data_IF_003327745081
#
_entry.id   IF_003327745081
#
_cell.length_a   1.000
_cell.length_b   1.000
_cell.length_c   1.000
_cell.angle_alpha   90.00
_cell.angle_beta   90.00
_cell.angle_gamma   90.00
#
_symmetry.space_group_name_H-M   'P 1'
#
loop_
_entity.id
_entity.type
_entity.pdbx_description
1 polymer ?
#
# COMPACT_ATOMS: atom_id res chain seq x y z
N UNK A 1 1.66 -7.09 8.63
CA UNK A 1 1.54 -6.03 7.72
C UNK A 1 1.71 -6.63 6.88
N UNK A 2 1.42 -6.02 5.47
CA UNK A 2 1.46 -6.27 4.06
C UNK A 2 2.45 -4.97 3.08
N UNK A 3 3.31 -4.91 2.43
CA UNK A 3 4.23 -4.02 1.85
C UNK A 3 3.67 -4.03 0.58
N UNK A 4 3.17 -3.56 0.07
CA UNK A 4 2.33 -3.70 -1.80
C UNK A 4 1.14 -3.16 -1.84
N UNK A 5 0.33 -2.77 -2.55
CA UNK A 5 -1.18 -2.65 -2.81
C UNK A 5 -1.89 -3.41 -3.96
N UNK A 6 -1.06 -4.05 -4.90
CA UNK A 6 -1.32 -4.89 -5.84
C UNK A 6 -1.91 -6.26 -5.52
N UNK A 7 -2.32 -7.23 -6.39
CA UNK A 7 -3.08 -8.12 -6.64
C UNK A 7 -2.44 -9.45 -5.16
N UNK A 8 -1.29 -9.51 -5.75
CA UNK A 8 -0.30 -10.31 -4.82
C UNK A 8 -0.08 -9.41 -3.45
N UNK A 9 -0.80 -8.43 -2.78
CA UNK A 9 -0.86 -7.66 -1.57
C UNK A 9 -2.12 -8.39 -1.30
N UNK A 10 -3.06 -8.24 -2.15
CA UNK A 10 -4.44 -9.03 -1.93
C UNK A 10 -4.59 -10.31 -1.86
N UNK A 11 -4.17 -11.45 -2.02
CA UNK A 11 -3.59 -12.63 -1.75
C UNK A 11 -2.92 -12.83 -0.73
N UNK A 12 -1.83 -12.37 0.18
CA UNK A 12 -1.52 -12.16 1.40
C UNK A 12 -2.14 -11.35 2.06
N UNK A 13 -3.24 -10.42 2.10
CA UNK A 13 -4.10 -10.44 3.12
C UNK A 13 -5.33 -11.14 3.27
N UNK A 14 -6.13 -12.13 2.34
CA UNK A 14 -6.74 -12.62 2.54
C UNK A 14 -5.97 -14.32 3.39
N UNK A 15 -5.32 -14.48 2.90
CA UNK A 15 -4.29 -15.69 3.82
C UNK A 15 -3.88 -15.19 5.15
N UNK A 16 -3.54 -14.32 5.32
CA UNK A 16 -3.35 -13.17 6.56
C UNK A 16 -4.83 -13.67 7.78
N UNK A 17 -5.79 -13.51 6.86
CA UNK A 17 -7.17 -13.38 7.72
C UNK A 17 -7.29 -14.89 7.99
N UNK A 18 -7.25 -15.67 7.15
CA UNK A 18 -7.57 -17.31 7.08
C UNK A 18 -6.35 -18.30 7.98
N UNK A 19 -4.91 -17.04 8.38
CA UNK A 19 -4.10 -17.83 9.83
C UNK A 19 -4.43 -16.61 10.88
N UNK A 20 -5.67 -16.45 11.26
CA UNK A 20 -5.92 -15.59 12.29
C UNK A 20 -5.47 -14.36 12.44
N UNK A 21 -4.92 -13.62 12.09
CA UNK A 21 -4.43 -12.55 12.44
C UNK A 21 -5.14 -11.48 12.79
N UNK A 22 -4.78 -10.88 14.28
CA UNK A 22 -5.38 -10.35 14.98
C UNK A 22 -6.05 -8.65 14.46
N UNK A 23 -4.74 -8.13 13.52
CA UNK A 23 -4.18 -7.02 13.04
C UNK A 23 -3.82 -7.40 11.53
N UNK A 24 -4.21 -6.34 10.42
CA UNK A 24 -3.71 -6.77 9.43
C UNK A 24 -3.86 -5.05 8.56
N UNK A 25 -2.63 -4.70 8.21
CA UNK A 25 -2.53 -3.33 7.52
C UNK A 25 -2.13 -3.75 6.20
N UNK A 26 -2.94 -3.22 5.15
CA UNK A 26 -1.65 -3.03 3.75
C UNK A 26 -1.50 -2.16 3.31
N UNK A 27 -0.20 -1.71 3.08
CA UNK A 27 0.81 -0.33 2.53
C UNK A 27 1.00 -0.41 1.27
N UNK A 28 0.74 0.62 0.60
CA UNK A 28 0.90 1.48 -0.93
C UNK A 28 2.11 2.42 -0.78
N UNK A 29 2.92 2.56 -1.99
CA UNK A 29 3.88 3.71 -1.86
C UNK A 29 2.96 4.48 -2.29
N UNK A 30 2.49 4.05 -3.70
CA UNK A 30 1.30 4.89 -4.44
C UNK A 30 0.13 5.67 -3.91
N UNK A 31 -0.16 7.14 -4.23
CA UNK A 31 -1.73 7.48 -4.37
C UNK A 31 -2.94 6.46 -4.22
N UNK A 32 -3.51 6.63 -3.20
CA UNK A 32 -5.20 6.05 -3.62
C UNK A 32 -5.52 6.15 -4.47
N UNK A 33 -5.81 5.03 -5.59
CA UNK A 33 -6.56 5.01 -7.13
C UNK A 33 -7.93 5.73 -7.01
N UNK A 34 -8.08 6.28 -7.71
CA UNK A 34 -9.76 6.97 -8.05
C UNK A 34 -10.43 6.10 -8.59
N UNK A 35 -11.91 6.33 -7.91
CA UNK A 35 -13.06 5.40 -7.90
C UNK A 35 -13.21 5.58 -9.35
N UNK A 36 -12.96 5.74 -10.02
CA UNK A 36 -13.64 5.73 -11.60
C UNK A 36 -12.03 5.78 -12.68
N UNK A 37 -12.45 5.53 -13.50
CA UNK A 37 -10.90 5.92 -14.97
C UNK A 37 -11.14 7.48 -15.23
N UNK A 38 -9.93 8.03 -14.88
CA UNK A 38 -10.00 9.53 -15.09
C UNK A 38 -9.30 9.59 -16.77
N UNK A 39 -9.75 10.65 -17.27
CA UNK A 39 -9.13 11.10 -19.10
C UNK A 39 -7.86 10.84 -19.11
N UNK A 40 -6.87 10.49 -18.30
CA UNK A 40 -5.63 11.07 -18.46
C UNK A 40 -5.00 9.49 -18.53
N UNK A 41 -6.30 8.40 -18.23
CA UNK A 41 -5.72 7.23 -18.22
C UNK A 41 -6.46 6.55 -19.24
N UNK A 42 -6.39 6.75 -20.19
CA UNK A 42 -7.73 6.25 -21.34
C UNK A 42 -7.56 4.53 -21.95
N UNK A 43 -9.05 4.15 -22.56
CA UNK A 43 -8.57 2.73 -23.44
C UNK A 43 -7.74 2.95 -24.31
N UNK A 44 -6.85 1.68 -24.53
CA UNK A 44 -6.90 0.12 -24.17
C UNK A 44 -5.53 0.35 -23.10
N UNK A 45 -5.10 1.29 -22.03
CA UNK A 45 -4.18 1.42 -21.15
C UNK A 45 -5.03 0.51 -20.19
N UNK A 46 -4.13 -0.01 -19.20
CA UNK A 46 -5.05 -1.04 -18.13
C UNK A 46 -5.60 0.19 -16.83
N UNK A 47 -6.79 0.23 -16.53
CA UNK A 47 -7.13 1.18 -15.48
C UNK A 47 -6.80 1.16 -14.26
N UNK A 48 -6.50 2.21 -14.03
CA UNK A 48 -5.74 2.57 -12.43
C UNK A 48 -6.82 3.47 -11.97
N UNK A 49 -7.98 2.36 -11.47
CA UNK A 49 -8.80 2.15 -10.55
C UNK A 49 -8.85 1.90 -9.09
N UNK A 50 -9.29 2.56 -7.99
CA UNK A 50 -9.72 1.94 -6.85
C UNK A 50 -10.52 0.27 -6.98
N UNK A 51 -9.63 -0.90 -6.77
CA UNK A 51 -10.24 -1.96 -6.63
C UNK A 51 -10.44 -2.57 -5.12
N UNK A 52 -10.90 -3.19 -5.26
CA UNK A 52 -11.55 -3.66 -3.96
C UNK A 52 -11.76 -5.21 -4.29
N UNK A 53 -11.06 -6.45 -3.63
CA UNK A 53 -11.43 -7.80 -3.61
C UNK A 53 -11.86 -8.26 -2.23
N UNK A 54 -12.50 -9.34 -2.58
CA UNK A 54 -13.22 -9.98 -1.27
C UNK A 54 -12.39 -9.93 -0.08
N UNK A 55 -10.81 -10.70 -0.22
CA UNK A 55 -10.18 -10.33 0.89
C UNK A 55 -10.24 -9.10 1.19
N UNK A 56 -10.65 -7.81 0.43
CA UNK A 56 -10.60 -6.22 1.94
C UNK A 56 -12.15 -6.37 2.05
N UNK A 57 -13.08 -7.02 1.53
CA UNK A 57 -14.00 -7.06 2.27
C UNK A 57 -14.28 -7.85 3.49
N UNK A 58 -13.65 -8.84 3.94
CA UNK A 58 -13.25 -9.51 5.30
C UNK A 58 -12.90 -8.69 5.89
N UNK A 59 -12.10 -7.58 5.71
CA UNK A 59 -10.97 -6.50 6.07
C UNK A 59 -10.09 -6.86 6.28
N UNK A 60 -9.14 -5.22 7.21
CA UNK A 60 -8.15 -4.72 7.33
C UNK A 60 -8.09 -4.04 6.60
N UNK A 61 -6.67 -2.83 7.36
CA UNK A 61 -6.72 -1.34 6.72
C UNK A 61 -6.21 -1.18 5.70
N UNK A 62 -6.16 -0.52 4.53
CA UNK A 62 -5.20 -0.23 3.66
C UNK A 62 -5.00 1.80 3.56
N UNK A 63 -3.33 1.71 3.32
CA UNK A 63 -2.76 2.79 3.44
C UNK A 63 -1.87 3.23 2.00
N UNK A 64 -2.61 4.51 2.01
CA UNK A 64 -2.03 5.06 0.47
C UNK A 64 -0.60 6.07 0.64
N UNK A 65 0.14 6.40 -0.10
CA UNK A 65 1.43 7.33 0.09
C UNK A 65 2.12 6.84 1.02
N UNK A 66 2.66 5.75 1.37
CA UNK A 66 3.67 4.93 2.20
C UNK A 66 4.81 4.61 1.87
N UNK A 67 5.90 4.94 2.50
CA UNK A 67 7.52 4.81 1.83
C UNK A 67 7.68 3.69 3.30
N UNK A 68 8.34 2.67 3.48
CA UNK A 68 8.72 1.63 4.39
C UNK A 68 10.57 2.02 3.70
N UNK A 69 10.69 2.65 5.24
CA UNK A 69 12.36 3.00 5.54
C UNK A 69 12.95 1.80 6.05
N UNK A 70 12.85 1.28 7.19
CA UNK A 70 13.92 0.31 8.08
C UNK A 70 12.20 -0.68 9.05
N UNK A 71 12.89 -1.82 8.62
CA UNK A 71 12.77 -3.09 9.57
C UNK A 71 13.34 -2.72 10.87
N UNK A 72 12.87 -2.26 12.39
CA UNK A 72 13.48 -2.68 13.79
C UNK A 72 12.72 -3.70 14.31
N UNK A 73 13.87 -4.56 14.72
CA UNK A 73 13.58 -5.92 15.71
C UNK A 73 13.78 -5.79 17.14
N UNK A 74 12.92 -6.64 17.74
CA UNK A 74 13.36 -6.45 19.16
C UNK A 74 14.81 -7.24 19.44
N UNK A 75 15.26 -8.02 20.57
CA UNK A 75 16.03 -8.80 21.28
C UNK A 75 16.38 -9.99 20.46
N UNK A 76 15.44 -10.61 20.51
CA UNK A 76 15.04 -11.72 20.06
C UNK A 76 14.86 -12.06 18.22
N UNK A 77 15.65 -10.71 17.73
CA UNK A 77 15.82 -10.94 16.36
C UNK A 77 13.90 -10.93 15.63
N UNK A 78 13.06 -10.76 16.06
CA UNK A 78 11.98 -10.24 15.51
C UNK A 78 11.66 -8.71 15.32
N UNK A 79 10.42 -9.04 14.01
CA UNK A 79 10.56 -7.66 13.65
C UNK A 79 9.58 -6.90 14.76
N UNK A 80 9.72 -5.52 15.49
CA UNK A 80 8.33 -5.45 16.20
C UNK A 80 7.62 -3.92 15.65
N UNK A 81 8.63 -3.51 14.75
CA UNK A 81 7.89 -2.59 13.96
C UNK A 81 8.42 -1.87 12.97
N UNK A 82 7.59 -1.19 11.93
CA UNK A 82 8.17 -0.71 10.63
C UNK A 82 8.43 1.05 10.99
N UNK A 83 9.49 1.48 10.32
CA UNK A 83 9.66 2.95 10.52
C UNK A 83 9.20 3.09 9.15
N UNK A 84 8.15 3.59 8.95
CA UNK A 84 7.77 4.35 7.26
C UNK A 84 7.52 6.33 7.51
N UNK A 85 7.34 6.62 5.85
CA UNK A 85 7.37 7.83 5.92
C UNK A 85 6.21 8.34 5.00
N UNK A 86 5.31 9.34 5.36
CA UNK A 86 4.07 9.51 4.33
C UNK A 86 5.11 10.61 3.19
N UNK A 87 4.81 9.95 1.77
CA UNK A 87 4.93 11.12 0.25
C UNK A 87 4.28 11.21 -0.53
N UNK A 88 4.64 11.82 -1.12
CA UNK A 88 3.51 12.16 -2.36
C UNK A 88 4.42 12.07 -3.59
N UNK A 89 3.45 10.76 -4.07
CA UNK A 89 4.12 10.47 -5.14
C UNK A 89 3.69 11.34 -6.64
N UNK A 90 4.49 11.49 -7.52
CA UNK A 90 4.47 12.42 -8.62
C UNK A 90 4.96 11.61 -10.29
N UNK A 91 4.25 11.56 -11.32
CA UNK A 91 5.12 10.80 -12.35
C UNK A 91 5.42 11.67 -12.73
N UNK A 92 7.00 11.52 -13.10
CA UNK A 92 7.82 12.38 -13.97
C UNK A 92 8.52 11.75 -15.27
N UNK A 93 7.78 12.08 -16.23
CA UNK A 93 7.80 11.06 -17.62
C UNK A 93 7.31 9.63 -17.57
N UNK A 94 8.24 8.83 -17.70
CA UNK A 94 8.08 7.07 -17.37
C UNK A 94 7.82 7.06 -16.20
N UNK A 95 8.46 7.59 -15.03
CA UNK A 95 9.33 7.27 -13.91
C UNK A 95 8.37 7.68 -12.32
N UNK A 96 8.08 6.98 -11.48
CA UNK A 96 7.21 7.43 -10.44
C UNK A 96 8.57 8.53 -9.59
N UNK A 97 8.62 9.19 -8.96
CA UNK A 97 9.10 9.88 -8.59
C UNK A 97 8.23 10.16 -6.85
N UNK A 98 8.83 10.40 -5.69
CA UNK A 98 8.45 10.38 -4.26
C UNK A 98 8.96 11.63 -3.42
N UNK A 99 8.59 12.89 -3.62
CA UNK A 99 8.57 13.65 -1.83
C UNK A 99 8.30 13.28 -0.67
N UNK A 100 9.04 13.41 -0.32
CA UNK A 100 8.58 13.66 1.33
C UNK A 100 7.56 14.71 1.86
N UNK A 101 6.63 14.31 2.47
CA UNK A 101 5.95 15.04 3.01
C UNK A 101 6.70 16.05 3.99
N UNK A 102 6.23 17.57 4.28
CA UNK A 102 7.77 17.89 5.01
C UNK A 102 6.95 18.24 6.60
N UNK A 103 6.17 16.94 6.82
CA UNK A 103 5.71 17.45 8.04
C UNK A 103 5.73 15.88 8.58
N UNK A 104 6.27 14.99 9.44
CA UNK A 104 6.18 14.45 10.11
C UNK A 104 7.13 13.89 11.28
N UNK A 105 6.22 14.52 12.96
CA UNK A 105 7.15 14.05 14.23
C UNK A 105 6.48 12.56 14.50
#
# INVERSE_FOLDING_TARGET
MIIGGGDTGADCLGTSHRQGASNIVQMEILPRPSESRIEKNPWPQWPTIFRTSSAHEEGGDRDFNVLTKRFVGNEDNNVKYLECVRVEGFRRRSTWQFKYERNFR
#
